data_IF_642145521077
#
_entry.id   IF_642145521077
#
_cell.length_a   1.000
_cell.length_b   1.000
_cell.length_c   1.000
_cell.angle_alpha   90.00
_cell.angle_beta   90.00
_cell.angle_gamma   90.00
#
_symmetry.space_group_name_H-M   'P 1'
#
loop_
_entity.id
_entity.type
_entity.pdbx_description
1 polymer ?
#
# COMPACT_ATOMS: atom_id res chain seq x y z
N UNK A 1 -33.86 9.14 -17.86
CA UNK A 1 -33.85 8.39 -17.03
C UNK A 1 -32.65 8.61 -16.28
N UNK A 2 -31.69 9.31 -15.51
CA UNK A 2 -30.43 9.17 -15.22
C UNK A 2 -30.44 8.44 -13.94
N UNK A 3 -30.03 6.78 -13.72
CA UNK A 3 -30.12 6.18 -12.58
C UNK A 3 -28.87 6.98 -12.06
N UNK A 4 -29.22 7.01 -10.42
CA UNK A 4 -28.36 7.37 -9.10
C UNK A 4 -27.49 6.61 -8.91
N UNK A 5 -26.05 6.80 -9.22
CA UNK A 5 -25.04 5.79 -9.08
C UNK A 5 -24.91 6.34 -7.86
N UNK A 6 -25.39 5.72 -6.75
CA UNK A 6 -25.25 5.63 -5.42
C UNK A 6 -23.91 5.69 -5.61
N UNK A 7 -22.99 6.07 -5.05
CA UNK A 7 -21.49 6.25 -5.11
C UNK A 7 -21.27 6.65 -3.42
N UNK A 8 -21.02 5.00 -3.21
CA UNK A 8 -20.54 5.05 -2.10
C UNK A 8 -19.32 5.77 -0.97
N UNK A 9 -19.19 6.84 -0.91
CA UNK A 9 -18.23 8.07 -0.54
C UNK A 9 -17.56 7.07 -0.02
N UNK A 10 -16.04 7.14 -0.60
CA UNK A 10 -14.86 6.34 -0.18
C UNK A 10 -14.38 7.19 1.44
N UNK A 11 -14.38 6.42 1.94
CA UNK A 11 -14.04 6.91 3.43
C UNK A 11 -12.53 7.26 3.99
N UNK A 12 -11.98 8.05 4.00
CA UNK A 12 -10.58 8.50 4.24
C UNK A 12 -10.45 8.24 5.94
N UNK A 13 -11.56 7.86 6.54
CA UNK A 13 -11.74 8.04 8.10
C UNK A 13 -10.66 7.57 8.65
N UNK A 14 -10.67 6.16 7.89
CA UNK A 14 -9.63 5.05 8.70
C UNK A 14 -8.05 5.63 9.03
N UNK A 15 -7.75 6.74 7.58
CA UNK A 15 -6.05 6.84 8.19
C UNK A 15 -5.98 7.33 9.16
N UNK A 16 -6.79 8.29 9.25
CA UNK A 16 -6.72 9.09 10.59
C UNK A 16 -7.13 8.57 12.00
N UNK A 17 -7.47 7.51 12.00
CA UNK A 17 -7.30 6.72 13.40
C UNK A 17 -6.63 5.90 13.35
N UNK A 18 -5.77 5.64 12.54
CA UNK A 18 -4.69 4.88 13.04
C UNK A 18 -3.51 4.77 13.81
N UNK A 19 -3.04 4.08 14.76
CA UNK A 19 -2.53 4.35 15.93
C UNK A 19 -1.08 3.93 15.53
N UNK A 20 -0.34 5.08 14.69
CA UNK A 20 0.89 4.99 14.44
C UNK A 20 1.41 6.77 14.01
N UNK A 21 2.74 6.88 13.89
CA UNK A 21 3.00 8.76 13.78
C UNK A 21 2.28 9.02 12.76
N UNK A 22 2.05 10.48 13.23
CA UNK A 22 1.66 11.44 12.05
C UNK A 22 2.30 11.73 10.69
N UNK A 23 3.88 11.25 10.39
CA UNK A 23 4.45 10.97 9.36
C UNK A 23 3.76 9.62 8.29
N UNK A 24 4.17 8.38 9.06
CA UNK A 24 3.20 7.76 8.57
C UNK A 24 1.34 7.23 7.74
N UNK A 25 0.87 7.97 8.61
CA UNK A 25 -0.43 8.66 8.12
C UNK A 25 -0.56 9.55 7.12
N UNK A 26 0.53 10.52 6.64
CA UNK A 26 0.20 11.31 5.51
C UNK A 26 0.91 10.49 4.66
N UNK A 27 2.08 9.39 4.97
CA UNK A 27 2.36 8.74 3.98
C UNK A 27 1.35 7.39 3.58
N UNK A 28 0.56 7.12 4.14
CA UNK A 28 -0.79 6.30 3.97
C UNK A 28 -1.75 6.53 3.19
N UNK A 29 -1.99 7.92 3.31
CA UNK A 29 -2.82 9.15 2.54
C UNK A 29 -2.25 8.98 0.97
N UNK A 30 -0.87 9.51 0.72
CA UNK A 30 -0.15 9.80 -0.59
C UNK A 30 -0.52 8.08 -1.17
N UNK A 31 -0.07 7.47 -0.61
CA UNK A 31 0.01 5.73 -1.05
C UNK A 31 -1.25 5.50 -1.55
N UNK A 32 -2.16 5.82 -0.79
CA UNK A 32 -3.67 5.51 -1.33
C UNK A 32 -4.66 6.46 -2.08
N UNK A 33 -3.71 7.54 -2.46
CA UNK A 33 -4.20 7.96 -3.80
C UNK A 33 -3.31 8.10 -4.80
N UNK A 34 -2.25 7.37 -4.58
CA UNK A 34 -1.31 6.86 -5.95
C UNK A 34 -0.21 8.01 -6.15
N UNK A 35 -0.04 8.79 -4.87
CA UNK A 35 0.57 10.10 -5.31
C UNK A 35 1.90 9.95 -4.49
N UNK A 36 2.51 9.01 -4.07
CA UNK A 36 4.16 8.63 -3.83
C UNK A 36 4.76 8.89 -5.13
N UNK A 37 5.63 9.22 -4.80
CA UNK A 37 7.02 9.68 -6.27
C UNK A 37 7.67 9.02 -6.60
N UNK A 38 7.05 7.66 -6.78
CA UNK A 38 7.52 6.61 -7.41
C UNK A 38 8.10 6.75 -9.02
N UNK A 39 8.84 5.91 -9.65
CA UNK A 39 9.99 6.22 -11.29
C UNK A 39 8.45 6.55 -11.61
N UNK A 40 7.34 5.73 -11.89
CA UNK A 40 6.42 5.78 -12.63
C UNK A 40 5.50 7.08 -12.67
N UNK A 41 5.20 7.47 -11.39
CA UNK A 41 4.82 8.84 -11.24
C UNK A 41 5.88 10.07 -11.81
N UNK A 42 7.11 9.82 -11.21
CA UNK A 42 8.08 10.49 -12.20
C UNK A 42 8.58 10.95 -13.67
N UNK A 43 8.36 9.62 -14.37
CA UNK A 43 8.16 9.41 -15.58
C UNK A 43 7.43 10.27 -16.23
N UNK A 44 5.66 9.71 -15.82
CA UNK A 44 4.49 10.61 -16.45
C UNK A 44 4.46 12.14 -15.63
N UNK A 45 5.71 12.86 -15.12
CA UNK A 45 5.64 14.21 -15.26
C UNK A 45 6.73 14.48 -15.55
N UNK A 46 7.54 13.77 -16.80
CA UNK A 46 8.97 14.33 -17.23
C UNK A 46 10.10 14.84 -16.43
N UNK A 47 10.01 14.57 -15.19
CA UNK A 47 10.76 14.00 -14.06
C UNK A 47 11.88 12.85 -13.72
N UNK A 48 11.36 11.78 -14.71
CA UNK A 48 12.56 10.73 -15.43
C UNK A 48 12.14 9.82 -16.65
N UNK A 49 13.39 9.91 -16.95
CA UNK A 49 13.05 8.63 -18.86
C UNK A 49 12.38 7.61 -18.34
N UNK A 50 13.07 7.05 -17.43
CA UNK A 50 13.06 5.80 -16.79
C UNK A 50 11.81 5.04 -15.68
N UNK A 51 10.78 4.77 -16.54
CA UNK A 51 9.89 4.33 -15.00
C UNK A 51 9.62 2.55 -14.15
N UNK A 52 11.13 2.35 -14.97
CA UNK A 52 11.14 1.28 -13.88
C UNK A 52 11.47 0.84 -12.70
N UNK A 53 11.20 0.18 -12.10
CA UNK A 53 11.24 -0.21 -10.30
C UNK A 53 12.81 -0.19 -10.48
N UNK A 54 13.47 -0.06 -9.82
CA UNK A 54 14.76 -0.07 -9.60
C UNK A 54 15.48 -1.28 -8.67
N UNK A 55 14.48 -1.71 -8.27
CA UNK A 55 14.62 -2.94 -6.73
C UNK A 55 14.83 -4.17 -7.71
N UNK A 56 12.98 -4.53 -8.90
CA UNK A 56 13.19 -5.70 -9.26
C UNK A 56 13.96 -5.49 -10.80
N UNK A 57 14.00 -4.11 -11.46
CA UNK A 57 14.45 -4.22 -12.71
C UNK A 57 13.51 -4.52 -13.71
N UNK A 58 12.38 -5.24 -13.32
CA UNK A 58 11.75 -5.96 -13.98
C UNK A 58 9.93 -5.36 -14.77
N UNK A 59 9.54 -4.39 -13.86
CA UNK A 59 8.35 -3.51 -13.87
C UNK A 59 8.37 -2.22 -13.41
N UNK A 60 7.38 -1.67 -14.32
CA UNK A 60 7.22 -0.28 -13.50
C UNK A 60 6.92 0.29 -12.46
N UNK A 61 7.34 0.85 -11.78
CA UNK A 61 7.38 1.39 -10.22
C UNK A 61 6.13 2.27 -9.67
N UNK A 62 5.06 1.47 -9.75
CA UNK A 62 3.73 1.88 -9.28
C UNK A 62 3.39 2.20 -7.77
N UNK A 63 2.94 2.79 -7.52
CA UNK A 63 2.61 2.74 -5.51
C UNK A 63 2.10 1.39 -5.45
N UNK A 64 2.00 0.50 -5.64
CA UNK A 64 1.07 -0.96 -5.56
C UNK A 64 2.55 -2.20 -6.08
N UNK A 65 2.90 -1.83 -7.05
CA UNK A 65 4.56 -2.50 -7.46
C UNK A 65 5.35 -2.67 -6.17
N UNK A 66 5.45 -1.24 -6.01
CA UNK A 66 6.43 -0.95 -4.93
C UNK A 66 6.26 -1.07 -3.33
N UNK A 67 5.03 -1.29 -3.08
CA UNK A 67 4.84 -1.86 -1.27
C UNK A 67 4.50 -3.31 -1.73
N UNK A 68 3.63 -3.81 -2.45
CA UNK A 68 3.22 -5.40 -2.73
C UNK A 68 3.94 -5.73 -3.92
N UNK A 69 3.52 -5.69 -4.88
CA UNK A 69 3.50 -6.73 -6.16
C UNK A 69 5.21 -7.30 -6.44
N UNK A 70 6.38 -6.22 -6.13
CA UNK A 70 7.79 -6.17 -6.13
C UNK A 70 8.71 -7.36 -5.56
N UNK A 71 8.73 -8.03 -6.82
CA UNK A 71 9.81 -9.56 -6.07
C UNK A 71 10.44 -9.23 -4.90
N UNK A 72 11.43 -7.65 -5.20
CA UNK A 72 12.15 -7.46 -4.47
C UNK A 72 11.72 -7.42 -2.86
N UNK A 73 10.25 -6.77 -2.51
CA UNK A 73 9.34 -6.84 -1.43
C UNK A 73 8.67 -8.28 -1.18
N UNK A 74 8.74 -9.22 -1.73
CA UNK A 74 7.52 -10.06 -1.54
C UNK A 74 8.01 -11.21 -0.95
N UNK A 75 9.63 -11.12 -0.47
CA UNK A 75 9.68 -12.40 0.41
C UNK A 75 9.20 -11.36 2.14
N UNK A 76 9.81 -9.69 2.29
CA UNK A 76 8.87 -9.55 3.83
C UNK A 76 7.59 -9.86 3.60
N UNK A 77 6.28 -10.23 2.49
CA UNK A 77 4.87 -10.64 2.86
C UNK A 77 4.94 -12.36 2.80
N UNK A 78 5.33 -12.65 2.09
CA UNK A 78 5.81 -14.16 2.42
C UNK A 78 5.98 -14.69 3.85
N UNK A 79 6.61 -13.74 4.46
CA UNK A 79 7.06 -14.22 5.96
C UNK A 79 6.39 -13.35 7.21
N UNK A 80 4.74 -12.75 7.16
CA UNK A 80 4.03 -12.31 7.51
C UNK A 80 2.85 -12.80 7.33
N UNK A 81 2.57 -13.47 6.11
CA UNK A 81 1.09 -13.93 6.05
C UNK A 81 1.16 -15.17 5.05
N UNK A 82 0.06 -16.07 5.46
CA UNK A 82 -0.06 -17.38 4.80
C UNK A 82 -0.22 -17.54 3.47
N UNK A 83 0.39 -18.54 2.39
CA UNK A 83 -0.28 -18.72 1.03
C UNK A 83 -1.41 -18.23 0.81
N UNK A 84 -2.58 -18.71 1.41
CA UNK A 84 -3.85 -18.12 1.10
C UNK A 84 -3.90 -16.94 1.17
N UNK A 85 -3.33 -16.25 2.41
CA UNK A 85 -3.84 -14.99 2.32
C UNK A 85 -3.11 -14.29 1.62
N UNK A 86 -2.05 -14.57 1.28
CA UNK A 86 -1.63 -13.64 0.27
C UNK A 86 -1.78 -13.25 -1.17
N UNK A 87 -2.83 -15.10 -1.75
CA UNK A 87 -3.25 -15.04 -2.93
C UNK A 87 -4.29 -13.70 -3.28
N UNK A 88 -5.11 -13.54 -1.57
CA UNK A 88 -6.57 -13.09 -1.62
C UNK A 88 -6.17 -11.53 -1.68
N UNK A 89 -4.86 -11.25 -0.82
CA UNK A 89 -4.25 -9.91 -0.76
C UNK A 89 -3.93 -9.48 -2.37
N UNK A 90 -3.24 -10.51 -3.02
CA UNK A 90 -2.94 -9.90 -4.39
C UNK A 90 -4.09 -9.60 -5.23
N UNK A 91 -5.13 -9.85 -5.23
CA UNK A 91 -6.52 -10.05 -5.88
C UNK A 91 -6.88 -8.64 -5.99
N UNK A 92 -6.73 -7.76 -4.74
CA UNK A 92 -7.16 -6.38 -4.16
C UNK A 92 -6.61 -5.36 -4.96
N UNK A 93 -7.80 -3.94 -5.32
CA UNK A 93 -7.23 -2.97 -5.47
C UNK A 93 -5.80 -2.31 -4.74
N UNK A 94 -5.26 -1.55 -5.16
CA UNK A 94 -4.13 -0.70 -4.03
C UNK A 94 -5.05 0.00 -2.57
N UNK A 95 -5.88 0.22 -2.28
CA UNK A 95 -7.02 1.09 -1.96
C UNK A 95 -7.61 0.01 -0.89
N UNK A 96 -8.25 -0.84 -1.46
CA UNK A 96 -8.90 -1.79 -0.70
C UNK A 96 -7.66 -2.80 -0.09
N UNK A 97 -6.70 -3.00 -0.49
CA UNK A 97 -5.77 -3.71 0.26
C UNK A 97 -4.91 -2.89 1.77
N UNK A 98 -5.16 -1.87 0.90
CA UNK A 98 -4.62 -0.42 2.20
C UNK A 98 -5.58 -0.29 3.49
N UNK A 99 -6.89 -0.03 2.84
CA UNK A 99 -7.82 0.10 3.66
C UNK A 99 -8.41 -1.29 4.92
N UNK A 100 -8.26 -2.35 4.26
CA UNK A 100 -8.32 -3.47 4.96
C UNK A 100 -7.69 -4.05 5.80
N UNK A 101 -6.43 -4.13 5.28
CA UNK A 101 -5.22 -4.36 6.50
C UNK A 101 -5.35 -3.43 7.51
N UNK A 102 -5.30 -1.94 7.14
CA UNK A 102 -4.94 -0.77 8.12
C UNK A 102 -6.47 -0.94 9.10
N UNK A 103 -7.74 -1.67 8.85
CA UNK A 103 -8.65 -1.67 9.81
C UNK A 103 -8.76 -3.15 10.44
N UNK A 104 -8.08 -3.86 10.22
CA UNK A 104 -7.89 -5.53 10.76
C UNK A 104 -7.47 -5.11 12.56
N UNK A 105 -7.79 -5.91 12.97
CA UNK A 105 -7.95 -5.24 14.64
C UNK A 105 -7.51 -6.62 15.27
N UNK A 106 -6.73 -7.34 13.98
CA UNK A 106 -5.89 -8.61 14.75
C UNK A 106 -4.74 -8.17 15.68
N UNK A 107 -4.72 -9.29 16.80
CA UNK A 107 -2.49 -8.80 17.42
C UNK A 107 -1.87 -9.36 16.55
N UNK A 108 -0.75 -9.12 15.74
CA UNK A 108 0.61 -9.71 15.67
C UNK A 108 1.30 -10.09 16.73
N UNK A 109 1.52 -11.46 17.01
CA UNK A 109 1.96 -12.70 17.44
C UNK A 109 3.10 -11.52 18.05
N UNK A 110 2.87 -11.42 19.61
CA UNK A 110 3.70 -10.42 20.18
C UNK A 110 4.34 -9.07 19.84
N UNK A 111 3.80 -8.71 18.82
CA UNK A 111 3.97 -7.15 17.94
C UNK A 111 3.15 -6.23 18.38
N UNK A 112 1.94 -6.42 18.88
CA UNK A 112 0.73 -5.31 18.57
C UNK A 112 -0.60 -5.15 17.49
N UNK A 113 -1.02 -4.66 17.65
CA UNK A 113 -2.09 -4.60 16.39
C UNK A 113 -1.36 -4.50 15.35
N UNK A 114 -2.12 -5.80 14.37
CA UNK A 114 -1.66 -5.62 12.47
C UNK A 114 -1.30 -4.74 11.85
N UNK A 115 -2.45 -3.83 12.08
CA UNK A 115 -2.94 -2.29 11.48
C UNK A 115 -1.44 -1.05 11.58
N UNK A 116 -1.04 -1.46 13.14
CA UNK A 116 0.24 -0.53 13.44
C UNK A 116 1.30 -0.97 12.65
N UNK A 117 1.53 -2.70 12.89
CA UNK A 117 2.49 -3.40 12.49
C UNK A 117 2.57 -3.40 11.12
N UNK A 118 1.55 -3.51 10.17
CA UNK A 118 1.22 -3.15 8.79
C UNK A 118 2.12 -1.94 8.40
N UNK A 119 1.15 -1.01 8.97
CA UNK A 119 1.59 0.60 7.91
C UNK A 119 3.57 0.99 8.49
N UNK A 120 3.43 0.19 9.69
CA UNK A 120 4.83 0.40 10.15
C UNK A 120 6.17 -0.67 8.60
N UNK A 121 5.94 -1.53 8.19
CA UNK A 121 5.84 -2.17 7.32
C UNK A 121 6.46 -1.51 6.16
N UNK A 122 4.90 -1.16 5.52
CA UNK A 122 4.91 -0.08 4.42
C UNK A 122 6.24 0.88 4.32
N UNK A 123 5.74 1.57 5.41
CA UNK A 123 6.85 2.10 5.75
C UNK A 123 8.21 2.07 5.78
N UNK A 124 8.36 1.53 6.31
CA UNK A 124 10.28 0.37 6.01
C UNK A 124 10.51 0.17 4.63
N UNK A 125 9.62 -0.53 3.89
CA UNK A 125 9.65 -0.82 2.36
C UNK A 125 9.69 0.41 1.40
N UNK A 126 9.08 1.21 1.82
CA UNK A 126 8.99 2.69 0.80
C UNK A 126 10.54 3.36 1.16
N UNK A 127 10.96 3.66 2.60
CA UNK A 127 12.18 4.04 3.07
C UNK A 127 13.73 3.27 2.95
N UNK A 128 13.30 2.18 2.57
CA UNK A 128 14.53 1.28 2.08
C UNK A 128 15.20 2.20 0.80
#
# INVERSE_FOLDING_TARGET
>A
MIDPVNQASTSWNWIWKLKTTQRQKCFTWLASHNCLMTNNLRASRGMSDNPTCSRCKSANETTIHTLRDCPGNQKIWKSLMSHADLCDENNKSLFDWLSQNASRNEISNGRGPWSTFFISILWKIWKA
#
